data_IF_138518792133
#
_entry.id   IF_138518792133
#
_cell.length_a   1.000
_cell.length_b   1.000
_cell.length_c   1.000
_cell.angle_alpha   90.00
_cell.angle_beta   90.00
_cell.angle_gamma   90.00
#
_symmetry.space_group_name_H-M   'P 1'
#
loop_
_entity.id
_entity.type
_entity.pdbx_description
1 polymer ?
#
# COMPACT_ATOMS: atom_id res chain seq x y z
N UNK A 1 -5.02 14.12 -4.10
CA UNK A 1 -5.67 12.96 -4.80
C UNK A 1 -4.85 11.59 -4.96
N UNK A 2 -4.92 10.57 -5.13
CA UNK A 2 -4.35 9.69 -5.49
C UNK A 2 -4.73 8.96 -6.43
N UNK A 3 -3.44 8.68 -7.43
CA UNK A 3 -3.39 7.93 -8.52
C UNK A 3 -3.11 6.63 -8.79
N UNK A 4 -2.92 6.02 -7.44
CA UNK A 4 -2.60 4.50 -7.08
C UNK A 4 -4.08 3.96 -7.80
N UNK A 5 -4.02 2.82 -8.37
CA UNK A 5 -5.12 1.19 -8.57
C UNK A 5 -4.82 0.42 -8.22
N UNK A 6 -5.79 -0.85 -8.41
CA UNK A 6 -5.73 -1.99 -7.70
C UNK A 6 -4.67 -2.64 -8.83
N UNK A 7 -3.68 -3.10 -9.11
CA UNK A 7 -3.13 -3.72 -10.29
C UNK A 7 -2.09 -3.29 -10.47
N UNK A 8 -1.28 -1.57 -10.26
CA UNK A 8 -0.48 -1.14 -10.37
C UNK A 8 0.88 -1.12 -9.41
N UNK A 9 1.59 -1.01 -10.22
CA UNK A 9 3.22 -1.69 -9.83
C UNK A 9 4.00 -0.40 -9.27
N UNK A 10 4.29 -0.51 -8.01
CA UNK A 10 4.77 0.58 -7.33
C UNK A 10 5.82 0.02 -6.28
N UNK A 11 6.90 1.17 -5.91
CA UNK A 11 7.42 0.81 -5.15
C UNK A 11 7.46 1.66 -3.59
N UNK A 12 8.09 1.37 -2.77
CA UNK A 12 7.79 1.45 -1.37
C UNK A 12 9.12 1.01 -0.33
N UNK A 13 9.50 2.32 1.14
CA UNK A 13 11.07 1.72 1.29
C UNK A 13 10.47 0.97 2.49
N UNK A 14 11.15 0.13 3.37
CA UNK A 14 11.27 -0.93 4.15
C UNK A 14 12.73 -0.42 4.46
N UNK A 15 12.56 -0.85 5.97
CA UNK A 15 13.97 -0.77 7.02
C UNK A 15 14.70 -1.80 6.23
N UNK A 16 14.65 -2.32 5.73
CA UNK A 16 15.58 -2.97 4.49
C UNK A 16 16.22 -2.29 3.53
N UNK A 17 15.45 -1.00 2.79
CA UNK A 17 15.34 -0.58 1.81
C UNK A 17 14.43 -0.47 1.04
N UNK A 18 14.69 -0.02 -0.26
CA UNK A 18 13.14 -0.17 -1.09
C UNK A 18 13.35 -1.75 -1.36
N UNK A 19 11.70 -1.47 -1.88
CA UNK A 19 10.82 -3.05 -2.32
C UNK A 19 10.01 -2.59 -3.28
N UNK A 20 9.44 -3.22 -4.25
CA UNK A 20 8.33 -3.01 -4.81
C UNK A 20 7.20 -4.47 -5.05
N UNK A 21 6.54 -3.74 -5.93
CA UNK A 21 5.10 -4.98 -5.55
C UNK A 21 4.12 -4.55 -6.18
N UNK A 22 2.78 -4.95 -6.46
CA UNK A 22 1.72 -4.18 -7.02
C UNK A 22 0.71 -4.02 -6.25
N UNK A 23 -0.51 -3.43 -6.11
CA UNK A 23 -1.58 -3.18 -5.51
C UNK A 23 -2.57 -4.30 -5.40
N UNK A 24 -2.69 -4.46 -4.36
CA UNK A 24 -3.99 -5.45 -4.41
C UNK A 24 -4.94 -5.17 -4.34
N UNK A 25 -5.33 -4.31 -2.91
CA UNK A 25 -7.06 -3.07 -2.26
C UNK A 25 -6.68 -1.86 -2.19
N UNK A 26 -7.90 -1.74 -2.45
CA UNK A 26 -8.36 0.38 -2.15
C UNK A 26 -8.86 0.60 -1.04
N UNK A 27 -8.45 0.96 0.37
CA UNK A 27 -9.33 0.83 1.14
C UNK A 27 -9.27 1.89 1.55
N UNK A 28 -10.97 2.28 1.52
CA UNK A 28 -11.36 3.68 2.08
C UNK A 28 -12.18 4.04 3.30
N UNK A 29 -11.91 3.01 4.31
CA UNK A 29 -12.66 2.89 5.33
C UNK A 29 -11.52 2.73 6.27
N UNK A 30 -11.23 2.62 7.57
CA UNK A 30 -10.81 2.69 8.82
C UNK A 30 -10.65 1.09 8.83
N UNK A 31 -9.55 0.31 9.03
CA UNK A 31 -9.84 -1.24 8.77
C UNK A 31 -8.38 -1.20 9.40
N UNK A 32 -8.24 -2.92 10.10
CA UNK A 32 -7.29 -3.79 10.61
C UNK A 32 -6.33 -4.44 9.96
N UNK A 33 -5.10 -4.15 9.85
CA UNK A 33 -4.11 -5.43 9.03
C UNK A 33 -2.86 -5.61 10.17
N UNK A 34 -3.00 -7.08 10.09
CA UNK A 34 -1.89 -7.52 10.46
C UNK A 34 -1.50 -6.68 12.12
N UNK A 35 -2.87 -6.94 13.09
CA UNK A 35 -2.48 -6.37 14.24
C UNK A 35 -2.41 -4.67 14.21
N UNK A 36 -2.68 -4.03 13.43
CA UNK A 36 -2.71 -2.79 13.70
C UNK A 36 -3.83 -1.87 12.97
N UNK A 37 -4.01 -0.99 13.62
CA UNK A 37 -5.46 -0.13 13.50
C UNK A 37 -4.60 1.03 12.07
N UNK A 38 -5.35 1.26 10.88
CA UNK A 38 -5.10 1.97 9.75
C UNK A 38 -6.22 3.02 9.53
N UNK A 39 -5.73 4.21 9.34
CA UNK A 39 -7.01 4.91 9.08
C UNK A 39 -6.84 4.97 7.43
N UNK A 40 -8.71 4.92 7.15
CA UNK A 40 -8.58 5.80 5.48
C UNK A 40 -9.81 6.66 5.18
N UNK A 41 -9.77 7.04 4.30
CA UNK A 41 -11.09 7.92 3.91
C UNK A 41 -10.94 7.91 2.28
N UNK A 42 -12.09 8.54 1.33
CA UNK A 42 -11.91 8.31 -0.42
C UNK A 42 -10.74 9.35 -0.40
N UNK A 43 -10.55 10.70 0.44
CA UNK A 43 -9.55 11.51 -0.15
C UNK A 43 -8.24 11.05 0.73
N UNK A 44 -7.88 10.07 1.39
CA UNK A 44 -6.53 9.56 1.69
C UNK A 44 -6.74 8.26 2.05
N UNK A 45 -6.82 7.35 0.88
CA UNK A 45 -7.04 5.73 0.95
C UNK A 45 -5.84 5.06 1.25
N UNK A 46 -5.85 4.34 1.98
CA UNK A 46 -4.42 3.38 2.31
C UNK A 46 -4.66 2.49 1.16
N UNK A 47 -4.01 1.50 0.77
CA UNK A 47 -3.26 0.71 0.09
C UNK A 47 -2.83 -1.29 0.32
N UNK A 48 -3.18 -2.45 0.23
CA UNK A 48 -2.64 -3.68 0.60
C UNK A 48 -1.90 -3.89 -0.71
N UNK A 49 -0.57 -3.69 -0.53
CA UNK A 49 0.21 -4.55 -1.67
C UNK A 49 1.16 -5.47 -1.55
N UNK A 50 1.74 -6.30 -1.92
CA UNK A 50 2.36 -7.48 -1.91
C UNK A 50 3.71 -7.25 -2.15
N UNK A 51 4.53 -8.03 -1.84
CA UNK A 51 6.05 -7.84 -2.81
C UNK A 51 6.10 -8.28 -3.26
N UNK A 52 6.67 -7.40 -4.49
CA UNK A 52 7.05 -9.04 -5.41
C UNK A 52 8.52 -10.07 -4.92
N UNK A 53 9.12 -9.71 -4.32
CA UNK A 53 10.56 -10.02 -3.83
C UNK A 53 10.08 -11.31 -2.91
N UNK A 54 9.07 -10.88 -1.85
CA UNK A 54 8.81 -12.05 -0.74
C UNK A 54 7.32 -12.48 -0.88
N UNK A 55 6.61 -11.84 -1.61
CA UNK A 55 5.08 -12.07 -1.73
C UNK A 55 4.66 -11.61 -0.45
N UNK A 56 4.75 -10.94 0.33
CA UNK A 56 4.84 -10.18 1.90
C UNK A 56 3.48 -9.52 1.55
N UNK A 57 2.69 -8.95 2.58
CA UNK A 57 1.58 -8.00 2.12
C UNK A 57 2.17 -6.78 3.26
N UNK A 58 1.57 -5.93 2.76
CA UNK A 58 2.09 -4.29 3.57
C UNK A 58 0.50 -3.80 3.52
N UNK A 59 0.67 -2.61 4.42
CA UNK A 59 -0.51 -1.50 4.11
C UNK A 59 0.21 -0.28 4.05
N UNK A 60 -0.11 0.57 3.41
CA UNK A 60 0.80 1.82 3.20
C UNK A 60 -0.29 3.10 2.42
N UNK A 61 0.14 3.97 2.82
CA UNK A 61 -0.49 5.58 2.39
C UNK A 61 0.04 5.46 1.27
N UNK A 62 -1.41 6.23 0.30
CA UNK A 62 -0.64 6.66 -1.41
C UNK A 62 0.70 7.13 -1.38
N UNK A 63 0.71 8.41 -0.19
CA UNK A 63 1.74 9.10 -0.32
C UNK A 63 3.41 8.23 -0.27
N UNK A 64 2.61 7.44 0.72
CA UNK A 64 4.32 6.31 0.79
C UNK A 64 4.57 5.62 -0.54
N UNK A 65 4.01 5.31 -1.35
CA UNK A 65 3.78 4.87 -2.54
C UNK A 65 4.24 5.18 -3.75
N UNK A 66 5.60 4.83 -4.47
CA UNK A 66 5.70 5.49 -5.87
C UNK A 66 5.10 5.06 -6.59
N UNK A 67 5.25 4.96 -8.20
CA UNK A 67 4.49 4.46 -9.50
C UNK A 67 6.04 3.66 -9.62
N UNK A 68 5.82 2.90 -11.00
CA UNK A 68 7.00 2.23 -11.13
C UNK A 68 6.36 2.17 -12.95
#
# INVERSE_FOLDING_TARGET
MSDHEVGDHVSWNTWQGPTHGVIDERRVRDFEFDGQHFTASEDDPAFIVTSDKTGAKAAHKGGALRRR
#
